data_IF_492990781475
#
_entry.id   IF_492990781475
#
_cell.length_a   1.000
_cell.length_b   1.000
_cell.length_c   1.000
_cell.angle_alpha   90.00
_cell.angle_beta   90.00
_cell.angle_gamma   90.00
#
_symmetry.space_group_name_H-M   'P 1'
#
loop_
_entity.id
_entity.type
_entity.pdbx_description
1 polymer ?
#
# COMPACT_ATOMS: atom_id res chain seq x y z
N UNK A 1 6.80 22.94 11.32
CA UNK A 1 6.45 22.16 11.36
C UNK A 1 7.19 20.87 10.75
N UNK A 2 7.09 19.86 12.04
CA UNK A 2 7.32 18.81 11.74
C UNK A 2 7.10 18.08 10.46
N UNK A 3 8.17 17.91 9.50
CA UNK A 3 8.11 17.24 8.49
C UNK A 3 7.70 15.68 8.75
N UNK A 4 6.79 15.16 8.30
CA UNK A 4 6.30 13.73 8.60
C UNK A 4 6.41 13.07 7.30
N UNK A 5 7.56 12.43 7.00
CA UNK A 5 7.39 11.25 6.01
C UNK A 5 6.67 10.89 5.61
N UNK A 6 6.07 10.87 4.34
CA UNK A 6 4.71 9.64 4.03
C UNK A 6 5.43 8.70 4.23
N UNK A 7 4.83 7.43 4.74
CA UNK A 7 5.17 5.76 5.05
C UNK A 7 4.78 5.45 3.62
N UNK A 8 5.27 4.74 2.56
CA UNK A 8 5.13 4.22 1.18
C UNK A 8 5.26 2.28 1.54
N UNK A 9 4.25 1.98 1.11
CA UNK A 9 4.15 0.41 0.82
C UNK A 9 4.08 -0.34 -0.24
N UNK A 10 4.95 -0.98 -0.78
CA UNK A 10 4.64 -1.37 -2.09
C UNK A 10 4.76 -2.96 -2.17
N UNK A 11 3.74 -3.29 -3.09
CA UNK A 11 3.64 -4.80 -2.85
C UNK A 11 3.64 -5.49 -4.31
N UNK A 12 4.31 -6.60 -4.76
CA UNK A 12 4.09 -7.67 -5.60
C UNK A 12 2.86 -8.37 -5.96
N UNK A 13 2.12 -8.74 -6.99
CA UNK A 13 1.71 -9.62 -7.22
C UNK A 13 1.59 -10.82 -6.32
N UNK A 14 2.57 -11.56 -6.01
CA UNK A 14 3.20 -12.41 -5.50
C UNK A 14 3.07 -12.11 -3.57
N UNK A 15 2.53 -11.19 -3.31
CA UNK A 15 2.46 -10.78 -1.95
C UNK A 15 4.01 -10.43 -1.16
N UNK A 16 5.13 -10.10 -2.18
CA UNK A 16 6.23 -9.59 -1.23
C UNK A 16 6.26 -7.88 -1.52
N UNK A 17 7.34 -7.77 -0.35
CA UNK A 17 6.93 -6.45 -0.48
C UNK A 17 8.14 -6.12 -1.83
N UNK A 18 7.43 -5.02 -2.48
CA UNK A 18 8.39 -4.64 -3.32
C UNK A 18 9.56 -3.41 -3.11
N UNK A 19 10.73 -4.06 -3.17
CA UNK A 19 11.86 -3.44 -2.95
C UNK A 19 12.38 -1.95 -3.67
N UNK A 20 12.16 -2.53 -5.39
CA UNK A 20 12.51 -1.50 -6.36
C UNK A 20 11.63 -1.12 -7.49
N UNK A 21 10.70 -0.41 -7.04
CA UNK A 21 10.13 0.29 -7.21
C UNK A 21 8.94 -0.38 -8.64
N UNK A 22 9.13 -1.33 -8.81
CA UNK A 22 7.84 -2.46 -9.30
C UNK A 22 6.92 -3.35 -8.49
N UNK A 23 6.48 -2.20 -7.40
CA UNK A 23 5.13 -2.62 -7.25
C UNK A 23 4.18 -2.44 -8.29
N UNK A 24 3.17 -3.39 -7.70
CA UNK A 24 2.24 -4.03 -8.10
C UNK A 24 0.56 -3.29 -7.60
N UNK A 25 0.88 -2.79 -6.55
CA UNK A 25 0.65 -2.02 -5.54
C UNK A 25 0.90 -1.32 -4.65
N UNK A 26 0.51 -0.16 -4.04
CA UNK A 26 1.15 0.73 -3.34
C UNK A 26 0.23 1.49 -2.69
N UNK A 27 0.89 1.58 -0.79
CA UNK A 27 -0.15 2.01 0.23
C UNK A 27 0.63 3.11 0.47
N UNK A 28 0.25 4.64 0.48
CA UNK A 28 0.82 5.73 0.76
C UNK A 28 0.14 6.63 2.26
N UNK A 29 0.43 6.01 3.26
CA UNK A 29 0.19 6.61 4.23
C UNK A 29 0.50 8.41 4.92
N UNK A 30 -0.46 9.32 4.39
CA UNK A 30 0.03 10.59 4.82
C UNK A 30 -0.78 10.90 6.31
N UNK A 31 0.29 11.28 7.20
CA UNK A 31 0.06 11.85 8.64
C UNK A 31 0.90 11.43 9.72
N UNK A 32 0.30 10.98 10.99
CA UNK A 32 0.74 10.45 12.02
C UNK A 32 0.53 9.22 12.46
N UNK A 33 0.50 7.84 11.40
CA UNK A 33 0.69 7.03 11.83
C UNK A 33 1.89 6.21 12.43
N UNK A 34 2.08 5.08 13.00
CA UNK A 34 2.81 4.38 13.47
C UNK A 34 3.39 3.30 12.21
N UNK A 35 4.32 3.35 12.05
CA UNK A 35 4.73 2.20 10.67
C UNK A 35 4.52 0.76 11.17
N UNK A 36 4.24 0.49 12.24
CA UNK A 36 3.74 -1.00 12.49
C UNK A 36 2.25 -1.23 12.68
N UNK A 37 1.25 -0.15 12.04
CA UNK A 37 0.21 -0.18 11.83
C UNK A 37 0.19 -0.10 10.87
N UNK A 38 0.69 0.66 9.85
CA UNK A 38 0.65 1.11 8.57
C UNK A 38 1.31 0.13 7.74
N UNK A 39 2.30 -1.05 8.49
CA UNK A 39 2.19 -2.13 7.43
C UNK A 39 1.68 -2.89 7.65
N UNK A 40 0.50 -3.39 8.93
CA UNK A 40 -0.36 -4.54 9.21
C UNK A 40 -1.86 -3.71 8.31
N UNK A 41 -1.89 -2.85 8.28
CA UNK A 41 -2.93 -2.08 6.90
C UNK A 41 -2.77 -2.28 5.91
N UNK A 42 -1.20 -1.97 5.38
CA UNK A 42 -0.96 -2.08 3.92
C UNK A 42 -1.11 -3.45 3.66
N UNK A 43 -0.71 -4.20 4.24
CA UNK A 43 -0.56 -5.85 3.95
C UNK A 43 -2.73 -6.59 4.35
N UNK A 44 -3.24 -5.92 4.90
CA UNK A 44 -4.49 -6.06 4.86
C UNK A 44 -5.37 -5.83 3.40
N UNK A 45 -4.47 -4.54 3.39
CA UNK A 45 -5.36 -3.88 2.06
C UNK A 45 -4.88 -4.66 0.78
N UNK A 46 -3.35 -5.10 0.53
CA UNK A 46 -3.11 -6.02 -0.60
C UNK A 46 -3.27 -7.25 -0.50
N UNK A 47 -4.25 -7.96 0.36
CA UNK A 47 -4.86 -9.50 0.08
C UNK A 47 -6.15 -8.79 -0.59
N UNK A 48 -6.86 -7.71 -0.09
CA UNK A 48 -7.93 -7.25 -0.22
C UNK A 48 -7.82 -6.75 -2.23
N UNK A 49 -6.91 -6.27 -2.26
CA UNK A 49 -6.50 -5.86 -3.83
C UNK A 49 -6.44 -7.30 -4.58
N UNK A 50 -5.65 -8.21 -3.75
CA UNK A 50 -5.24 -9.08 -4.51
C UNK A 50 -6.10 -10.41 -4.64
N UNK A 51 -7.33 -10.30 -3.88
CA UNK A 51 -8.75 -11.07 -4.12
C UNK A 51 -9.98 -10.41 -5.27
N UNK A 52 -9.21 -9.14 -5.44
CA UNK A 52 -10.14 -8.68 -6.77
C UNK A 52 -9.73 -9.99 -7.73
N UNK A 53 -10.50 -10.75 -8.07
CA UNK A 53 -10.96 -11.57 -9.41
C UNK A 53 -10.67 -10.88 -10.65
N UNK A 54 -10.97 -8.83 -10.96
CA UNK A 54 -11.11 -8.56 -11.89
C UNK A 54 -9.47 -7.78 -12.13
N UNK A 55 -9.57 -7.53 -13.24
CA UNK A 55 -7.76 -7.04 -13.76
C UNK A 55 -7.89 -5.41 -13.21
N UNK A 56 -9.02 -5.13 -13.89
CA UNK A 56 -9.37 -3.51 -14.24
C UNK A 56 -9.39 -2.89 -12.71
N UNK A 57 -10.07 -3.70 -11.86
CA UNK A 57 -10.56 -3.35 -10.23
C UNK A 57 -9.33 -3.41 -9.53
N UNK A 58 -8.50 -4.58 -9.75
CA UNK A 58 -6.77 -4.08 -9.54
C UNK A 58 -6.31 -3.04 -9.81
N UNK A 59 -6.10 -2.64 -11.02
CA UNK A 59 -5.78 -1.72 -11.89
C UNK A 59 -6.11 -0.27 -10.97
N UNK A 60 -7.14 0.04 -10.72
CA UNK A 60 -7.57 1.15 -10.15
C UNK A 60 -7.41 1.03 -8.70
N UNK A 61 -7.41 0.18 -7.72
CA UNK A 61 -6.84 -0.17 -6.22
C UNK A 61 -5.10 -0.44 -5.92
N UNK A 62 -4.90 0.27 -7.56
CA UNK A 62 -3.17 -0.16 -6.81
C UNK A 62 -2.38 0.55 -6.74
N UNK A 63 -2.88 2.15 -6.70
CA UNK A 63 -2.26 3.08 -5.91
C UNK A 63 -3.31 3.94 -4.53
N UNK A 64 -3.37 3.60 -3.51
CA UNK A 64 -3.74 3.90 -2.48
C UNK A 64 -3.34 5.08 -1.44
N UNK A 65 -4.24 5.71 -1.42
CA UNK A 65 -3.56 6.94 -0.22
C UNK A 65 -4.58 6.64 1.33
N UNK A 66 -3.74 6.67 2.09
CA UNK A 66 -4.48 6.58 3.62
C UNK A 66 -3.69 7.88 3.87
N UNK A 67 -5.05 8.87 5.04
CA UNK A 67 -4.95 9.58 6.11
C UNK A 67 -5.22 9.45 7.19
N UNK A 68 -4.10 9.49 8.09
CA UNK A 68 -4.08 9.17 9.45
C UNK A 68 -3.89 10.14 9.84
#
# INVERSE_FOLDING_TARGET
>A
MGSFRPLRFGFTADGNPAQDGRAEMSVTYLGRVSRRQAEADARRRFEEWSRLGNSLSRLRGANQVVLG
#
